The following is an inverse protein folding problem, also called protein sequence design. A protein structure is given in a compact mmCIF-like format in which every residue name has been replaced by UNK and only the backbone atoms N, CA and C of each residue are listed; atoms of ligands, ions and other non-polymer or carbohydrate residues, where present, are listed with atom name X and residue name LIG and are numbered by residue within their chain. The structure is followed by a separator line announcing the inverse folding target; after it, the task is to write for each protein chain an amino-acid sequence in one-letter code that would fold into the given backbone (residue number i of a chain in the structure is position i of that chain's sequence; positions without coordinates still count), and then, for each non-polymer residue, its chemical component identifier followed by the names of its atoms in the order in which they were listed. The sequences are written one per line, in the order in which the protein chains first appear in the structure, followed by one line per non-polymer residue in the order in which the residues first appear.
data_IF_121401525349
#
_entry.id   IF_121401525349
#
_cell.length_a   1.000
_cell.length_b   1.000
_cell.length_c   1.000
_cell.angle_alpha   90.00
_cell.angle_beta   90.00
_cell.angle_gamma   90.00
#
_symmetry.space_group_name_H-M   'P 1'
#
loop_
_entity.id
_entity.type
_entity.pdbx_description
1 polymer ?
#
# COMPACT_ATOMS: atom_id res chain seq x y z
N UNK A 1 -29.79 -37.00 10.58
CA UNK A 1 -29.38 -37.45 11.85
C UNK A 1 -27.97 -37.47 12.17
N UNK A 2 -27.44 -36.66 12.99
CA UNK A 2 -26.22 -36.24 13.18
C UNK A 2 -25.35 -37.67 13.37
N UNK A 3 -24.08 -37.86 13.27
CA UNK A 3 -23.02 -37.92 13.55
C UNK A 3 -22.14 -38.21 12.61
N UNK A 4 -20.73 -37.66 12.80
CA UNK A 4 -19.68 -37.48 13.89
C UNK A 4 -18.59 -36.73 13.08
N UNK A 5 -18.18 -35.28 13.71
CA UNK A 5 -17.65 -34.85 13.82
C UNK A 5 -15.75 -35.33 13.76
N UNK A 6 -14.98 -35.50 13.02
CA UNK A 6 -13.61 -35.67 12.99
C UNK A 6 -12.83 -34.97 11.62
N UNK A 7 -11.90 -34.44 12.84
CA UNK A 7 -10.94 -33.55 11.96
C UNK A 7 -10.61 -32.21 11.20
N UNK A 8 -11.21 -31.16 11.75
CA UNK A 8 -10.44 -29.84 10.94
C UNK A 8 -10.04 -29.16 12.22
N UNK A 9 -8.66 -29.63 12.23
CA UNK A 9 -8.37 -28.44 13.21
C UNK A 9 -7.08 -28.13 11.98
N UNK A 10 -7.22 -26.54 11.81
CA UNK A 10 -6.19 -25.82 11.70
C UNK A 10 -7.28 -24.68 11.08
N UNK A 11 -6.49 -23.42 11.25
CA UNK A 11 -6.13 -22.14 10.45
C UNK A 11 -7.41 -21.81 9.73
N UNK A 12 -8.24 -20.85 10.68
CA UNK A 12 -8.59 -19.42 10.33
C UNK A 12 -9.16 -18.73 11.50
N UNK A 13 -9.09 -18.55 12.50
CA UNK A 13 -10.20 -17.37 13.06
C UNK A 13 -10.58 -16.08 11.98
N UNK A 14 -11.50 -15.58 11.95
CA UNK A 14 -11.97 -14.37 11.97
C UNK A 14 -13.38 -13.80 12.71
N UNK A 15 -13.24 -13.45 13.22
CA UNK A 15 -14.50 -12.98 14.01
C UNK A 15 -15.26 -11.61 12.90
N UNK A 16 -16.67 -11.38 12.95
CA UNK A 16 -17.40 -10.39 12.97
C UNK A 16 -17.24 -9.19 12.50
N UNK A 17 -18.48 -8.77 12.03
CA UNK A 17 -19.19 -7.59 12.18
C UNK A 17 -18.75 -5.72 11.26
N UNK A 18 -19.92 -5.74 10.61
CA UNK A 18 -20.24 -4.45 10.13
C UNK A 18 -19.97 -3.39 8.96
N UNK A 19 -20.18 -3.76 7.34
CA UNK A 19 -20.74 -2.54 6.21
C UNK A 19 -19.48 -1.59 6.63
N UNK A 20 -18.84 -2.05 5.37
CA UNK A 20 -18.83 0.11 4.75
C UNK A 20 -18.57 -0.90 2.81
N UNK A 21 -19.46 -0.62 2.32
CA UNK A 21 -19.69 -0.98 1.14
C UNK A 21 -17.77 -2.02 0.50
N UNK A 22 -18.79 -2.90 0.65
CA UNK A 22 -18.05 -4.18 -0.42
C UNK A 22 -18.81 -4.66 -1.45
N UNK A 23 -19.02 -4.54 -2.89
CA UNK A 23 -19.79 -5.35 -3.55
C UNK A 23 -19.23 -6.37 -4.11
N UNK A 24 -19.67 -7.73 -3.49
CA UNK A 24 -19.13 -9.07 -3.55
C UNK A 24 -19.55 -9.36 -4.74
N UNK A 25 -18.44 -9.98 -5.75
CA UNK A 25 -18.73 -10.90 -6.72
C UNK A 25 -16.85 -11.64 -6.80
N UNK A 26 -17.20 -12.64 -6.20
CA UNK A 26 -16.50 -14.15 -7.11
C UNK A 26 -14.91 -13.83 -6.65
N UNK A 27 -13.98 -15.21 -6.20
CA UNK A 27 -13.00 -15.19 -5.86
C UNK A 27 -11.91 -14.65 -4.32
N UNK A 28 -11.53 -15.33 -4.24
CA UNK A 28 -11.80 -15.45 -2.50
C UNK A 28 -11.16 -14.03 -2.19
N UNK A 29 -10.87 -13.70 -0.67
CA UNK A 29 -10.13 -12.40 -0.95
C UNK A 29 -8.81 -12.37 -0.40
N UNK A 30 -7.82 -12.95 -0.80
CA UNK A 30 -6.58 -13.22 -1.40
C UNK A 30 -6.02 -12.64 -2.70
N UNK A 31 -7.16 -13.21 -3.19
CA UNK A 31 -7.17 -12.52 -4.88
C UNK A 31 -7.22 -11.24 -5.63
N UNK A 32 -8.08 -10.64 -4.25
CA UNK A 32 -8.18 -9.31 -4.23
C UNK A 32 -7.45 -8.47 -3.28
N UNK A 33 -7.28 -8.54 -2.34
CA UNK A 33 -5.77 -8.39 -1.60
C UNK A 33 -4.43 -8.07 -2.60
N UNK A 34 -4.41 -9.43 -3.61
CA UNK A 34 -3.20 -9.88 -4.38
C UNK A 34 -3.57 -8.58 -5.75
N UNK A 35 -4.94 -8.12 -6.08
CA UNK A 35 -4.99 -7.26 -7.26
C UNK A 35 -4.44 -5.83 -6.47
N UNK A 36 -5.35 -5.58 -5.30
CA UNK A 36 -5.02 -3.92 -4.73
C UNK A 36 -3.76 -3.87 -4.41
N UNK A 37 -3.33 -5.06 -4.05
CA UNK A 37 -1.57 -4.47 -3.72
C UNK A 37 -0.86 -4.17 -5.25
N UNK A 38 -1.59 -5.17 -6.33
CA UNK A 38 -0.49 -4.85 -7.57
C UNK A 38 -0.65 -3.06 -8.03
N UNK A 39 -2.49 -2.62 -7.96
CA UNK A 39 -2.08 -1.49 -7.73
C UNK A 39 -1.08 -0.28 -7.57
N UNK A 40 -1.03 -0.58 -5.93
CA UNK A 40 -0.27 0.17 -5.30
C UNK A 40 1.15 0.06 -5.90
N UNK A 41 1.82 -1.35 -6.03
CA UNK A 41 2.91 -1.24 -7.07
C UNK A 41 3.33 -0.37 -7.86
N UNK A 42 2.17 -0.79 -8.97
CA UNK A 42 1.80 0.32 -10.73
C UNK A 42 2.37 1.54 -10.20
N UNK A 43 1.38 2.13 -9.25
CA UNK A 43 1.27 3.69 -8.90
C UNK A 43 2.39 4.09 -8.45
N UNK A 44 3.73 3.15 -7.16
CA UNK A 44 4.59 3.29 -7.14
C UNK A 44 5.74 3.40 -7.92
N UNK A 45 5.50 2.45 -8.78
CA UNK A 45 6.37 2.64 -10.41
C UNK A 45 6.34 3.91 -11.01
N UNK A 46 5.20 4.07 -10.94
CA UNK A 46 4.61 5.41 -12.09
C UNK A 46 5.20 6.17 -11.53
N UNK A 47 4.64 6.65 -10.07
CA UNK A 47 5.33 7.86 -9.33
C UNK A 47 6.87 8.46 -9.45
N UNK A 48 7.70 7.01 -9.46
CA UNK A 48 8.91 6.81 -9.39
C UNK A 48 9.66 7.64 -10.74
N UNK A 49 8.91 6.87 -11.80
CA UNK A 49 9.33 7.36 -13.41
C UNK A 49 8.97 8.57 -13.28
N UNK A 50 7.97 9.21 -13.29
CA UNK A 50 7.39 10.56 -12.48
C UNK A 50 8.60 11.54 -11.85
N UNK A 51 8.85 11.01 -10.99
CA UNK A 51 10.17 11.51 -9.63
C UNK A 51 11.47 11.95 -10.52
N UNK A 52 11.44 10.85 -11.34
CA UNK A 52 12.84 10.70 -12.19
C UNK A 52 13.30 11.87 -13.26
N UNK A 53 11.71 11.67 -14.10
CA UNK A 53 11.56 12.48 -14.92
C UNK A 53 11.27 14.63 -14.15
N UNK A 54 11.52 14.59 -12.84
CA UNK A 54 11.36 15.85 -12.12
C UNK A 54 9.97 16.07 -11.76
N UNK A 55 9.10 15.59 -11.50
CA UNK A 55 7.76 15.95 -10.94
C UNK A 55 7.73 16.05 -9.46
N UNK A 56 7.80 17.44 -9.00
CA UNK A 56 8.80 17.48 -7.20
C UNK A 56 7.47 16.55 -6.72
N UNK A 57 6.21 17.09 -7.03
CA UNK A 57 4.94 15.99 -6.52
C UNK A 57 5.28 14.49 -6.45
N UNK A 58 5.43 14.27 -7.54
CA UNK A 58 5.79 12.21 -7.56
C UNK A 58 6.52 11.98 -6.59
N UNK A 59 7.75 12.84 -6.51
CA UNK A 59 8.33 12.55 -5.48
C UNK A 59 8.34 12.71 -4.53
N UNK A 60 7.36 13.66 -3.78
CA UNK A 60 6.38 13.14 -2.28
C UNK A 60 5.67 12.19 -2.31
N UNK A 61 4.92 11.80 -3.34
CA UNK A 61 4.47 10.74 -3.23
C UNK A 61 4.89 9.26 -3.16
N UNK A 62 6.34 9.20 -3.88
CA UNK A 62 7.31 7.91 -3.17
C UNK A 62 7.70 8.02 -2.03
N UNK A 63 8.09 9.02 -1.67
CA UNK A 63 8.09 9.24 -0.27
C UNK A 63 7.07 8.19 0.42
N UNK A 64 5.82 9.13 0.42
CA UNK A 64 4.73 8.46 1.73
C UNK A 64 4.93 6.91 1.42
N UNK A 65 5.22 7.10 0.11
CA UNK A 65 4.77 4.72 -0.47
C UNK A 65 5.64 4.27 0.85
N UNK A 66 6.93 5.27 0.59
CA UNK A 66 8.07 4.31 1.51
C UNK A 66 7.64 4.26 2.95
N UNK A 67 7.21 5.75 3.77
CA UNK A 67 6.79 5.39 4.49
C UNK A 67 5.71 4.43 5.27
N UNK A 68 4.62 4.86 4.53
CA UNK A 68 3.72 3.30 4.63
C UNK A 68 3.59 1.90 3.84
N UNK A 69 4.56 1.81 3.30
CA UNK A 69 4.88 0.37 2.91
C UNK A 69 3.66 0.20 1.79
N UNK A 70 3.33 1.22 1.23
CA UNK A 70 2.11 1.42 0.17
C UNK A 70 3.20 0.71 -1.60
N UNK A 71 2.65 -0.48 -2.09
CA UNK A 71 3.32 -0.79 -3.09
C UNK A 71 4.60 -1.31 -2.86
N UNK A 72 5.19 -0.98 -2.13
CA UNK A 72 6.92 -1.16 -1.56
C UNK A 72 7.26 -1.84 -0.34
N UNK A 73 8.47 -2.13 0.12
CA UNK A 73 8.84 -2.40 1.32
C UNK A 73 9.13 -0.98 1.89
N UNK A 74 8.40 -0.80 3.10
CA UNK A 74 7.99 0.63 3.95
C UNK A 74 9.93 0.70 4.73
N UNK A 75 9.74 1.67 4.17
CA UNK A 75 11.59 2.16 4.03
C UNK A 75 11.87 3.96 4.76
N UNK A 76 11.67 4.09 5.88
CA UNK A 76 11.71 5.70 6.73
C UNK A 76 13.12 6.29 6.24
N UNK A 77 13.89 5.53 5.87
CA UNK A 77 15.27 6.21 5.08
C UNK A 77 15.00 6.40 3.92
N UNK A 78 14.68 5.48 3.01
CA UNK A 78 14.45 6.26 1.86
C UNK A 78 12.96 6.90 1.76
N UNK A 79 12.18 6.98 2.57
CA UNK A 79 11.42 8.07 2.67
C UNK A 79 11.80 9.54 2.86
N UNK A 80 12.41 9.81 3.48
CA UNK A 80 13.46 10.62 3.94
C UNK A 80 13.77 11.60 2.50
N UNK A 81 14.85 10.46 1.77
CA UNK A 81 15.65 10.57 0.89
C UNK A 81 14.70 11.54 -0.31
N UNK A 82 13.46 10.71 -0.64
CA UNK A 82 12.70 11.46 -1.85
C UNK A 82 11.71 12.78 -1.34
N UNK A 83 11.66 12.29 0.16
CA UNK A 83 10.99 14.01 0.77
C UNK A 83 11.90 15.54 0.24
N UNK A 84 13.21 15.00 0.71
CA UNK A 84 14.30 15.85 0.25
C UNK A 84 14.05 16.01 -1.07
N UNK A 85 13.95 15.11 -2.22
CA UNK A 85 14.32 15.68 -3.44
C UNK A 85 12.85 16.38 -3.78
N UNK A 86 11.52 15.84 -3.42
CA UNK A 86 10.85 16.66 -3.76
C UNK A 86 10.73 18.08 -3.63
N UNK A 87 11.72 18.77 -2.32
CA UNK A 87 11.86 19.27 -1.38
C UNK A 87 12.66 20.08 -2.01
N UNK A 88 14.35 20.16 -2.76
CA UNK A 88 14.83 20.56 -3.52
C UNK A 88 14.19 21.05 -4.78
N UNK A 89 13.11 20.24 -5.67
CA UNK A 89 12.17 20.67 -7.14
C UNK A 89 11.13 21.49 -6.21
N UNK A 90 11.08 22.22 -5.45
CA UNK A 90 9.87 23.24 -4.72
C UNK A 90 8.88 22.73 -3.96
N UNK A 91 8.52 21.38 -3.91
CA UNK A 91 7.09 20.38 -3.26
C UNK A 91 7.53 21.27 -1.86
N UNK A 92 6.15 21.75 -1.32
CA UNK A 92 6.45 22.44 -0.30
C UNK A 92 5.81 21.43 1.02
N UNK A 93 5.08 20.13 0.70
CA UNK A 93 4.92 18.94 1.01
C UNK A 93 5.74 17.63 1.73
N UNK A 94 7.05 17.78 0.26
CA UNK A 94 8.21 17.11 0.78
C UNK A 94 8.91 18.25 1.46
N UNK A 95 9.05 19.46 1.88
CA UNK A 95 9.75 19.56 2.71
C UNK A 95 9.14 19.56 4.17
N UNK A 96 7.92 20.09 4.42
CA UNK A 96 7.16 19.57 5.72
C UNK A 96 7.29 17.96 6.12
N UNK A 97 7.99 17.71 5.03
CA UNK A 97 7.96 15.65 5.57
C UNK A 97 8.99 15.20 6.10
N UNK A 98 10.43 16.21 5.94
CA UNK A 98 11.80 15.62 6.03
C UNK A 98 11.87 15.58 7.29
N UNK A 99 11.56 15.42 8.36
CA UNK A 99 11.83 15.42 10.17
C UNK A 99 11.42 13.72 10.25
#
# INVERSE_FOLDING_TARGET
MKKSVFLILCLSGLAIAQQSNIYIYDGNAQSQAEAIWANWVEEFNYNKEACEAGRASACFKVGNAYRGGTGVKRSYKKSQEYFRKACKMGNEYGCMNMD
#
